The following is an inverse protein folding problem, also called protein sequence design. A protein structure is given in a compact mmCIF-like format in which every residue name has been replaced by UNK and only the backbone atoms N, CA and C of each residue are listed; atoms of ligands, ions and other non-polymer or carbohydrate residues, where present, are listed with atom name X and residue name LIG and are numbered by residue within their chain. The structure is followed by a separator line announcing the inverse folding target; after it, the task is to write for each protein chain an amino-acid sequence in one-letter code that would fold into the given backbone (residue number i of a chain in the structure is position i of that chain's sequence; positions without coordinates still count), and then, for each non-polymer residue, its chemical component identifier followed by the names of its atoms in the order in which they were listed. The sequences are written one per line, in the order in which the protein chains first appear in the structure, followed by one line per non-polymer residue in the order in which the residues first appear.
data_IF_342729314699
#
_entry.id   IF_342729314699
#
_cell.length_a   1.000
_cell.length_b   1.000
_cell.length_c   1.000
_cell.angle_alpha   90.00
_cell.angle_beta   90.00
_cell.angle_gamma   90.00
#
_symmetry.space_group_name_H-M   'P 1'
#
loop_
_entity.id
_entity.type
_entity.pdbx_description
1 polymer ?
2 non-polymer ?
3 non-polymer ?
4 water ?
#
# COMPACT_ATOMS: atom_id res chain seq x y z
N UNK A 2 -16.66 -0.50 2.16
CA UNK A 2 -15.51 0.39 1.82
C UNK A 2 -14.55 -0.34 0.87
N UNK A 3 -14.23 0.27 -0.27
CA UNK A 3 -13.20 -0.27 -1.14
C UNK A 3 -11.92 0.56 -1.07
N UNK A 4 -10.81 -0.07 -1.39
CA UNK A 4 -9.52 0.49 -1.06
C UNK A 4 -8.44 -0.24 -1.84
N UNK A 5 -7.26 0.38 -1.88
CA UNK A 5 -6.13 -0.10 -2.66
C UNK A 5 -4.88 -0.04 -1.80
N UNK A 6 -3.88 -0.85 -2.14
CA UNK A 6 -2.62 -0.83 -1.42
C UNK A 6 -1.55 -0.12 -2.26
N UNK A 7 -0.79 0.75 -1.60
CA UNK A 7 0.43 1.31 -2.16
C UNK A 7 1.59 0.55 -1.50
N UNK A 8 2.23 -0.37 -2.23
CA UNK A 8 3.42 -1.01 -1.64
C UNK A 8 4.57 -0.01 -1.59
N UNK A 9 5.32 -0.02 -0.49
CA UNK A 9 6.41 0.94 -0.30
C UNK A 9 7.70 0.23 0.00
N UNK A 10 7.79 -1.04 -0.39
CA UNK A 10 9.01 -1.82 -0.14
C UNK A 10 10.23 -1.20 -0.83
N UNK A 11 9.99 -0.48 -1.93
CA UNK A 11 11.06 0.13 -2.71
C UNK A 11 11.15 1.64 -2.48
N UNK A 12 10.49 2.10 -1.42
CA UNK A 12 10.57 3.51 -1.01
C UNK A 12 10.82 3.44 0.50
N UNK A 13 9.77 3.26 1.31
CA UNK A 13 9.96 3.04 2.75
C UNK A 13 10.95 1.91 3.06
N UNK A 14 10.85 0.79 2.33
CA UNK A 14 11.73 -0.35 2.61
C UNK A 14 13.22 -0.01 2.47
N UNK A 15 13.56 1.00 1.67
CA UNK A 15 14.98 1.33 1.46
C UNK A 15 15.57 2.02 2.68
N UNK A 16 14.69 2.52 3.54
CA UNK A 16 15.11 3.12 4.80
C UNK A 16 15.41 2.08 5.88
N UNK A 17 15.01 0.83 5.64
CA UNK A 17 15.26 -0.25 6.60
C UNK A 17 16.76 -0.43 6.77
N UNK A 18 17.23 -0.60 8.00
CA UNK A 18 18.68 -0.60 8.27
C UNK A 18 19.48 -1.53 7.36
N UNK A 19 18.93 -2.72 7.13
CA UNK A 19 19.65 -3.78 6.43
C UNK A 19 19.33 -3.86 4.94
N UNK A 20 18.44 -3.00 4.45
CA UNK A 20 18.09 -3.05 3.02
C UNK A 20 19.15 -2.43 2.13
N UNK A 21 19.49 -3.17 1.07
CA UNK A 21 20.30 -2.62 0.01
C UNK A 21 19.95 -3.34 -1.28
N UNK A 22 18.81 -2.95 -1.85
CA UNK A 22 18.27 -3.68 -3.00
C UNK A 22 18.99 -3.31 -4.28
N UNK A 23 19.46 -4.30 -5.02
CA UNK A 23 19.99 -4.03 -6.36
C UNK A 23 18.84 -3.74 -7.32
N UNK A 24 19.16 -3.22 -8.50
CA UNK A 24 18.13 -3.02 -9.51
C UNK A 24 17.41 -4.34 -9.82
N UNK A 25 18.17 -5.43 -9.99
CA UNK A 25 17.57 -6.78 -10.15
C UNK A 25 16.62 -7.18 -8.99
N UNK A 26 17.05 -6.96 -7.74
CA UNK A 26 16.19 -7.21 -6.57
C UNK A 26 14.86 -6.45 -6.68
N UNK A 27 14.93 -5.20 -7.07
CA UNK A 27 13.72 -4.36 -7.19
C UNK A 27 12.77 -4.84 -8.26
N UNK A 28 13.32 -5.19 -9.40
CA UNK A 28 12.53 -5.79 -10.48
C UNK A 28 11.84 -7.08 -10.01
N UNK A 29 12.59 -7.92 -9.28
CA UNK A 29 12.02 -9.17 -8.77
C UNK A 29 10.88 -8.88 -7.78
N UNK A 30 11.10 -7.91 -6.92
CA UNK A 30 10.10 -7.53 -5.94
C UNK A 30 8.86 -6.96 -6.64
N UNK A 31 9.07 -6.06 -7.61
CA UNK A 31 7.96 -5.39 -8.28
C UNK A 31 7.15 -6.38 -9.09
N UNK A 32 7.84 -7.32 -9.74
CA UNK A 32 7.13 -8.34 -10.54
C UNK A 32 6.28 -9.24 -9.66
N UNK A 33 6.79 -9.56 -8.49
CA UNK A 33 6.07 -10.41 -7.56
C UNK A 33 4.85 -9.68 -6.98
N UNK A 34 5.04 -8.40 -6.63
CA UNK A 34 3.92 -7.57 -6.15
C UNK A 34 2.86 -7.39 -7.21
N UNK A 35 3.29 -7.30 -8.45
CA UNK A 35 2.34 -7.13 -9.55
C UNK A 35 1.51 -8.40 -9.76
N UNK A 36 2.18 -9.55 -9.73
CA UNK A 36 1.49 -10.84 -9.80
C UNK A 36 0.54 -11.03 -8.64
N UNK A 37 0.96 -10.57 -7.46
CA UNK A 37 0.13 -10.67 -6.26
C UNK A 37 -1.15 -9.84 -6.41
N UNK A 38 -1.07 -8.77 -7.20
CA UNK A 38 -2.23 -7.91 -7.47
C UNK A 38 -2.21 -6.54 -6.81
N UNK A 39 -1.07 -6.16 -6.23
CA UNK A 39 -0.94 -4.85 -5.58
C UNK A 39 -1.18 -3.73 -6.61
N UNK A 40 -1.93 -2.72 -6.21
CA UNK A 40 -2.37 -1.70 -7.18
C UNK A 40 -1.34 -0.63 -7.50
N UNK A 41 -0.52 -0.26 -6.51
CA UNK A 41 0.45 0.81 -6.64
C UNK A 41 1.76 0.34 -6.03
N UNK A 42 2.85 0.78 -6.65
CA UNK A 42 4.21 0.50 -6.17
C UNK A 42 4.95 1.83 -6.12
N UNK A 43 5.26 2.27 -4.90
CA UNK A 43 5.95 3.53 -4.74
C UNK A 43 7.46 3.30 -4.65
N UNK A 44 8.20 4.13 -5.36
CA UNK A 44 9.66 4.07 -5.32
C UNK A 44 10.28 5.33 -4.72
N UNK A 45 11.46 5.19 -4.13
CA UNK A 45 12.19 6.36 -3.64
C UNK A 45 12.32 7.43 -4.70
N UNK A 46 12.13 8.69 -4.30
CA UNK A 46 12.19 9.81 -5.20
C UNK A 46 13.42 9.76 -6.09
N UNK A 47 13.22 9.93 -7.40
CA UNK A 47 14.34 9.87 -8.35
C UNK A 47 15.35 10.98 -8.15
N UNK A 48 14.99 12.04 -7.43
CA UNK A 48 15.98 13.10 -7.15
C UNK A 48 16.94 12.75 -6.01
N UNK A 49 16.69 11.65 -5.30
CA UNK A 49 17.51 11.29 -4.13
C UNK A 49 18.95 11.03 -4.53
N UNK A 50 19.14 10.32 -5.64
CA UNK A 50 20.48 9.88 -6.06
C UNK A 50 20.43 9.37 -7.50
N UNK A 51 21.60 9.29 -8.16
CA UNK A 51 21.62 8.71 -9.52
C UNK A 51 20.98 7.32 -9.59
N UNK A 52 21.25 6.48 -8.59
CA UNK A 52 20.69 5.14 -8.59
C UNK A 52 19.19 5.15 -8.35
N UNK A 53 18.71 6.04 -7.47
CA UNK A 53 17.26 6.17 -7.23
C UNK A 53 16.56 6.51 -8.55
N UNK A 54 17.17 7.41 -9.31
CA UNK A 54 16.61 7.83 -10.61
C UNK A 54 16.61 6.68 -11.61
N UNK A 55 17.76 6.03 -11.77
CA UNK A 55 17.88 4.86 -12.67
C UNK A 55 16.84 3.78 -12.29
N UNK A 56 16.71 3.48 -11.00
CA UNK A 56 15.78 2.44 -10.56
C UNK A 56 14.31 2.83 -10.82
N UNK A 57 13.95 4.10 -10.55
CA UNK A 57 12.62 4.57 -10.86
C UNK A 57 12.30 4.38 -12.35
N UNK A 58 13.25 4.77 -13.21
CA UNK A 58 13.12 4.63 -14.68
C UNK A 58 12.87 3.17 -15.11
N UNK A 59 13.68 2.26 -14.57
CA UNK A 59 13.55 0.83 -14.86
C UNK A 59 12.18 0.31 -14.43
N UNK A 60 11.79 0.61 -13.19
CA UNK A 60 10.55 0.08 -12.64
C UNK A 60 9.32 0.64 -13.34
N UNK A 61 9.35 1.94 -13.63
CA UNK A 61 8.24 2.60 -14.32
C UNK A 61 8.02 2.11 -15.76
N UNK A 62 9.04 1.48 -16.34
CA UNK A 62 8.96 1.01 -17.74
C UNK A 62 8.99 -0.53 -17.88
N UNK A 63 8.70 -1.22 -16.78
CA UNK A 63 8.56 -2.66 -16.74
C UNK A 63 7.27 -3.22 -17.35
N UNK A 64 6.31 -2.36 -17.62
CA UNK A 64 5.02 -2.82 -18.15
C UNK A 64 4.21 -3.58 -17.13
N UNK A 65 4.36 -3.23 -15.86
CA UNK A 65 3.51 -3.78 -14.82
C UNK A 65 2.06 -3.29 -14.93
N UNK A 66 1.14 -4.10 -14.42
CA UNK A 66 -0.26 -3.68 -14.26
C UNK A 66 -0.33 -2.61 -13.17
N UNK A 67 0.33 -2.87 -12.05
CA UNK A 67 0.42 -1.92 -10.94
C UNK A 67 0.95 -0.59 -11.43
N UNK A 68 0.48 0.52 -10.85
CA UNK A 68 1.00 1.83 -11.22
C UNK A 68 2.25 2.13 -10.38
N UNK A 69 3.34 2.51 -11.05
CA UNK A 69 4.60 2.89 -10.38
C UNK A 69 4.58 4.39 -10.10
N UNK A 70 4.69 4.74 -8.81
CA UNK A 70 4.54 6.13 -8.41
C UNK A 70 5.73 6.54 -7.57
N UNK A 71 5.91 7.83 -7.41
CA UNK A 71 6.98 8.32 -6.57
C UNK A 71 6.55 9.58 -5.82
N UNK A 72 7.52 10.22 -5.19
CA UNK A 72 7.25 11.39 -4.38
C UNK A 72 8.33 12.44 -4.64
N UNK A 73 8.04 13.71 -4.30
CA UNK A 73 9.01 14.82 -4.42
C UNK A 73 8.74 15.84 -3.31
N UNK A 74 9.75 16.64 -3.02
CA UNK A 74 9.51 17.93 -2.33
C UNK A 74 8.81 18.89 -3.31
N UNK A 75 8.24 19.98 -2.80
CA UNK A 75 7.53 20.92 -3.70
C UNK A 75 8.51 21.83 -4.41
N UNK A 76 9.21 21.26 -5.39
CA UNK A 76 10.22 21.98 -6.16
C UNK A 76 10.03 21.63 -7.62
N UNK A 77 10.12 22.63 -8.49
CA UNK A 77 9.90 22.42 -9.92
C UNK A 77 10.98 21.52 -10.51
N UNK A 78 12.21 21.64 -9.99
CA UNK A 78 13.30 20.82 -10.53
C UNK A 78 13.12 19.34 -10.18
N UNK A 79 12.57 19.07 -9.00
CA UNK A 79 12.25 17.69 -8.56
C UNK A 79 11.11 17.11 -9.39
N UNK A 80 10.08 17.95 -9.62
CA UNK A 80 8.93 17.56 -10.43
C UNK A 80 9.39 17.15 -11.82
N UNK A 81 10.30 17.94 -12.39
CA UNK A 81 10.85 17.70 -13.71
C UNK A 81 11.54 16.32 -13.78
N UNK A 82 12.45 16.05 -12.84
CA UNK A 82 13.11 14.76 -12.78
C UNK A 82 12.10 13.61 -12.64
N UNK A 83 11.13 13.76 -11.74
CA UNK A 83 10.14 12.71 -11.50
C UNK A 83 9.32 12.42 -12.77
N UNK A 84 8.83 13.47 -13.43
CA UNK A 84 8.09 13.27 -14.69
C UNK A 84 8.92 12.51 -15.72
N UNK A 85 10.19 12.88 -15.86
CA UNK A 85 11.08 12.27 -16.85
C UNK A 85 11.29 10.77 -16.67
N UNK A 86 11.16 10.28 -15.44
CA UNK A 86 11.34 8.87 -15.17
C UNK A 86 10.22 8.04 -15.78
N UNK A 87 9.10 8.68 -16.09
CA UNK A 87 7.95 7.95 -16.65
C UNK A 87 7.02 7.37 -15.60
N UNK A 88 7.20 7.73 -14.33
CA UNK A 88 6.24 7.33 -13.29
C UNK A 88 4.82 7.79 -13.61
N UNK A 89 3.86 7.04 -13.11
CA UNK A 89 2.45 7.27 -13.42
C UNK A 89 1.76 8.12 -12.33
N UNK A 90 2.50 8.44 -11.27
CA UNK A 90 1.95 9.24 -10.19
C UNK A 90 3.07 9.87 -9.37
N UNK A 91 2.80 11.08 -8.89
CA UNK A 91 3.78 11.90 -8.15
C UNK A 91 3.12 12.50 -6.92
N UNK A 92 3.69 12.21 -5.75
CA UNK A 92 3.19 12.71 -4.50
C UNK A 92 4.05 13.92 -4.12
N UNK A 93 3.41 15.04 -3.83
CA UNK A 93 4.13 16.23 -3.36
C UNK A 93 4.00 16.34 -1.86
N UNK A 94 5.14 16.47 -1.19
CA UNK A 94 5.16 16.52 0.25
C UNK A 94 5.15 17.95 0.76
N UNK A 95 4.44 18.18 1.86
CA UNK A 95 4.60 19.40 2.65
C UNK A 95 4.66 19.04 4.12
N UNK A 96 5.06 20.02 4.94
CA UNK A 96 5.11 19.84 6.37
C UNK A 96 4.70 21.10 7.10
N UNK A 97 3.83 20.94 8.10
CA UNK A 97 3.37 22.02 8.96
C UNK A 97 3.54 21.63 10.42
N UNK A 98 4.26 20.54 10.68
CA UNK A 98 4.40 20.00 12.03
C UNK A 98 4.90 21.02 13.03
N UNK A 99 4.30 20.98 14.21
CA UNK A 99 4.76 21.77 15.34
C UNK A 99 6.24 21.54 15.63
N UNK A 100 6.72 20.35 15.27
CA UNK A 100 8.10 19.90 15.50
C UNK A 100 9.05 20.23 14.35
N UNK A 101 8.57 21.01 13.39
CA UNK A 101 9.36 21.38 12.22
C UNK A 101 9.74 22.86 12.28
N UNK A 108 4.77 28.96 7.75
CA UNK A 108 4.48 29.84 6.64
C UNK A 108 3.57 29.11 5.66
N UNK A 109 2.32 28.90 6.07
CA UNK A 109 1.29 28.24 5.24
C UNK A 109 1.07 28.89 3.86
N UNK A 110 1.03 30.24 3.77
CA UNK A 110 0.84 30.80 2.44
C UNK A 110 1.93 30.36 1.45
N UNK A 111 3.19 30.38 1.88
CA UNK A 111 4.29 29.87 1.04
C UNK A 111 4.06 28.42 0.60
N UNK A 112 3.70 27.56 1.56
CA UNK A 112 3.45 26.13 1.29
C UNK A 112 2.43 25.98 0.17
N UNK A 113 1.33 26.72 0.27
CA UNK A 113 0.25 26.62 -0.71
C UNK A 113 0.68 27.15 -2.09
N UNK A 114 1.46 28.23 -2.10
CA UNK A 114 1.84 28.82 -3.38
C UNK A 114 2.85 27.94 -4.12
N UNK A 115 3.89 27.52 -3.42
CA UNK A 115 4.86 26.58 -3.99
C UNK A 115 4.19 25.31 -4.51
N UNK A 116 3.23 24.77 -3.75
CA UNK A 116 2.46 23.61 -4.20
C UNK A 116 1.71 23.83 -5.50
N UNK A 117 0.95 24.92 -5.60
CA UNK A 117 0.18 25.19 -6.81
C UNK A 117 1.07 25.38 -8.04
N UNK A 118 2.24 26.01 -7.84
CA UNK A 118 3.22 26.22 -8.90
C UNK A 118 3.66 24.87 -9.51
N UNK A 119 4.00 23.93 -8.64
CA UNK A 119 4.48 22.59 -9.02
C UNK A 119 3.36 21.72 -9.62
N UNK A 120 2.18 21.75 -9.01
CA UNK A 120 1.02 21.06 -9.54
C UNK A 120 0.71 21.55 -10.97
N UNK A 121 0.68 22.87 -11.13
CA UNK A 121 0.50 23.50 -12.45
C UNK A 121 1.50 22.97 -13.47
N UNK A 122 2.78 22.90 -13.08
CA UNK A 122 3.80 22.34 -13.99
C UNK A 122 3.48 20.90 -14.41
N UNK A 123 3.14 20.06 -13.43
CA UNK A 123 2.88 18.64 -13.69
C UNK A 123 1.62 18.46 -14.55
N UNK A 124 0.60 19.25 -14.27
CA UNK A 124 -0.65 19.21 -15.02
C UNK A 124 -0.40 19.47 -16.51
N UNK A 125 0.48 20.42 -16.78
CA UNK A 125 0.78 20.83 -18.15
C UNK A 125 1.75 19.87 -18.85
N UNK A 126 2.83 19.51 -18.15
CA UNK A 126 3.87 18.63 -18.72
C UNK A 126 3.45 17.18 -18.87
N UNK A 127 2.61 16.69 -17.95
CA UNK A 127 2.22 15.29 -17.95
C UNK A 127 0.79 15.13 -17.41
N UNK A 128 -0.21 15.49 -18.23
CA UNK A 128 -1.60 15.52 -17.77
C UNK A 128 -2.15 14.15 -17.33
N UNK A 129 -1.54 13.06 -17.80
CA UNK A 129 -1.97 11.69 -17.48
C UNK A 129 -1.50 11.16 -16.11
N UNK A 130 -0.53 11.85 -15.52
CA UNK A 130 0.08 11.48 -14.26
C UNK A 130 -0.78 11.88 -13.05
N UNK A 131 -0.98 10.93 -12.14
CA UNK A 131 -1.71 11.20 -10.88
C UNK A 131 -0.93 12.18 -10.01
N UNK A 132 -1.62 13.16 -9.45
CA UNK A 132 -0.99 14.11 -8.54
C UNK A 132 -1.52 13.89 -7.14
N UNK A 133 -0.61 13.66 -6.19
CA UNK A 133 -0.97 13.41 -4.78
C UNK A 133 -0.29 14.47 -3.95
N UNK A 134 -0.86 14.77 -2.78
CA UNK A 134 -0.34 15.86 -1.94
C UNK A 134 -0.41 15.45 -0.48
N UNK A 135 0.74 15.30 0.18
CA UNK A 135 0.76 14.65 1.50
C UNK A 135 1.55 15.37 2.57
N UNK A 136 1.08 15.25 3.81
CA UNK A 136 1.70 15.90 4.97
C UNK A 136 2.65 15.02 5.76
N UNK A 137 3.94 15.40 5.75
CA UNK A 137 4.89 14.73 6.61
C UNK A 137 4.55 15.00 8.09
N UNK A 138 4.67 13.97 8.92
CA UNK A 138 4.40 14.10 10.37
C UNK A 138 3.03 14.76 10.61
N UNK A 139 2.03 14.17 9.95
CA UNK A 139 0.65 14.60 10.04
C UNK A 139 0.14 14.68 11.47
N UNK A 140 0.46 13.68 12.28
CA UNK A 140 -0.16 13.58 13.59
C UNK A 140 0.60 14.26 14.71
N UNK A 141 1.55 15.11 14.33
CA UNK A 141 2.04 16.12 15.25
C UNK A 141 1.82 17.53 14.65
N UNK A 142 0.93 17.63 13.68
CA UNK A 142 0.57 18.92 13.07
C UNK A 142 -0.83 19.36 13.50
N UNK A 143 -1.03 20.67 13.65
CA UNK A 143 -2.36 21.18 14.03
C UNK A 143 -3.34 20.94 12.89
N UNK A 144 -4.50 20.33 13.21
CA UNK A 144 -5.43 19.93 12.16
C UNK A 144 -5.93 21.11 11.35
N UNK A 145 -6.10 22.27 11.98
CA UNK A 145 -6.55 23.44 11.21
C UNK A 145 -5.52 23.87 10.14
N UNK A 146 -4.23 23.67 10.40
CA UNK A 146 -3.16 23.93 9.41
C UNK A 146 -3.22 22.92 8.28
N UNK A 147 -3.33 21.64 8.64
CA UNK A 147 -3.52 20.58 7.65
C UNK A 147 -4.71 20.82 6.74
N UNK A 148 -5.88 21.09 7.34
CA UNK A 148 -7.10 21.19 6.56
C UNK A 148 -7.09 22.40 5.64
N UNK A 149 -6.47 23.47 6.10
CA UNK A 149 -6.27 24.65 5.31
C UNK A 149 -5.53 24.33 3.99
N UNK A 150 -4.47 23.51 4.09
CA UNK A 150 -3.61 23.20 2.95
C UNK A 150 -4.30 22.22 2.03
N UNK A 151 -4.80 21.13 2.61
CA UNK A 151 -5.60 20.17 1.85
C UNK A 151 -6.73 20.85 1.08
N UNK A 152 -7.47 21.74 1.74
CA UNK A 152 -8.66 22.32 1.11
C UNK A 152 -8.29 23.27 -0.02
N UNK A 153 -7.16 23.95 0.14
CA UNK A 153 -6.63 24.82 -0.91
C UNK A 153 -6.15 24.06 -2.16
N UNK A 154 -5.54 22.88 -1.97
CA UNK A 154 -4.94 22.12 -3.09
C UNK A 154 -5.87 21.08 -3.73
N UNK A 155 -6.85 20.61 -2.96
CA UNK A 155 -7.76 19.54 -3.40
C UNK A 155 -8.41 19.67 -4.78
N UNK A 156 -8.84 20.89 -5.18
CA UNK A 156 -9.47 20.96 -6.50
C UNK A 156 -8.51 20.54 -7.64
N UNK A 157 -7.21 20.56 -7.37
CA UNK A 157 -6.18 20.38 -8.39
C UNK A 157 -5.42 19.06 -8.35
N UNK A 158 -5.72 18.24 -7.35
CA UNK A 158 -5.00 16.99 -7.16
C UNK A 158 -5.98 15.83 -7.23
N UNK A 159 -5.43 14.62 -7.38
CA UNK A 159 -6.23 13.42 -7.39
C UNK A 159 -6.42 12.81 -6.02
N UNK A 160 -5.45 13.05 -5.12
CA UNK A 160 -5.39 12.37 -3.83
C UNK A 160 -4.58 13.21 -2.83
N UNK A 161 -5.02 13.20 -1.56
CA UNK A 161 -4.25 13.80 -0.46
C UNK A 161 -3.80 12.69 0.47
N UNK A 162 -2.70 12.93 1.17
CA UNK A 162 -2.12 11.88 2.03
C UNK A 162 -1.88 12.36 3.43
N UNK A 163 -2.15 11.46 4.39
CA UNK A 163 -1.80 11.65 5.80
C UNK A 163 -0.69 10.67 6.11
N UNK A 164 0.37 11.14 6.75
CA UNK A 164 1.52 10.31 7.08
C UNK A 164 1.91 10.44 8.54
N UNK A 165 1.80 9.33 9.28
CA UNK A 165 2.22 9.28 10.69
C UNK A 165 3.69 8.89 10.72
N UNK A 166 4.51 9.85 10.33
CA UNK A 166 5.95 9.69 10.11
C UNK A 166 6.69 9.19 11.37
N UNK A 167 6.25 9.66 12.52
CA UNK A 167 6.90 9.40 13.79
C UNK A 167 6.24 8.22 14.54
N UNK A 168 5.12 7.72 14.04
CA UNK A 168 4.45 6.57 14.63
C UNK A 168 3.82 6.80 15.99
N UNK A 169 3.14 7.94 16.17
CA UNK A 169 2.46 8.23 17.43
C UNK A 169 0.94 8.36 17.35
N UNK A 170 0.38 8.41 16.13
CA UNK A 170 -1.10 8.57 16.01
C UNK A 170 -1.85 7.44 16.73
N UNK A 171 -3.01 7.78 17.28
CA UNK A 171 -3.89 6.76 17.85
C UNK A 171 -4.99 6.45 16.85
N UNK A 172 -5.59 5.26 16.94
CA UNK A 172 -6.62 4.88 15.92
C UNK A 172 -7.76 5.88 15.83
N UNK A 173 -8.21 6.40 16.97
CA UNK A 173 -9.35 7.32 16.92
C UNK A 173 -8.96 8.70 16.40
N UNK A 174 -7.69 9.08 16.53
CA UNK A 174 -7.18 10.32 15.90
C UNK A 174 -7.18 10.19 14.39
N UNK A 175 -6.76 9.02 13.90
CA UNK A 175 -6.71 8.77 12.46
C UNK A 175 -8.12 8.83 11.89
N UNK A 176 -9.05 8.18 12.58
CA UNK A 176 -10.45 8.16 12.16
C UNK A 176 -11.01 9.59 12.09
N UNK A 177 -10.80 10.37 13.15
CA UNK A 177 -11.33 11.73 13.22
C UNK A 177 -10.77 12.61 12.13
N UNK A 178 -9.46 12.54 11.92
CA UNK A 178 -8.83 13.44 10.97
C UNK A 178 -9.22 13.07 9.54
N UNK A 179 -9.29 11.77 9.26
CA UNK A 179 -9.77 11.33 7.94
C UNK A 179 -11.18 11.82 7.65
N UNK A 180 -12.08 11.76 8.64
CA UNK A 180 -13.45 12.27 8.41
C UNK A 180 -13.38 13.76 8.10
N UNK A 181 -12.50 14.48 8.80
CA UNK A 181 -12.36 15.93 8.57
C UNK A 181 -11.81 16.27 7.18
N UNK A 182 -10.81 15.52 6.76
CA UNK A 182 -10.22 15.68 5.43
C UNK A 182 -11.25 15.38 4.34
N UNK A 183 -12.05 14.32 4.51
CA UNK A 183 -13.08 13.97 3.55
C UNK A 183 -14.07 15.13 3.34
N UNK A 184 -14.39 15.84 4.43
CA UNK A 184 -15.34 16.96 4.39
C UNK A 184 -14.81 18.11 3.55
N UNK A 185 -13.49 18.23 3.53
CA UNK A 185 -12.82 19.41 3.01
C UNK A 185 -12.37 19.25 1.55
N UNK A 186 -12.12 18.00 1.13
CA UNK A 186 -11.63 17.72 -0.22
C UNK A 186 -12.75 17.34 -1.20
N UNK A 187 -13.90 16.94 -0.67
CA UNK A 187 -15.07 16.73 -1.51
C UNK A 187 -15.14 15.35 -2.14
N UNK A 188 -16.11 15.17 -3.06
CA UNK A 188 -16.51 13.83 -3.52
C UNK A 188 -15.47 13.10 -4.36
N UNK A 189 -14.60 13.85 -5.04
CA UNK A 189 -13.76 13.27 -6.07
C UNK A 189 -12.42 12.80 -5.53
N UNK A 190 -11.82 13.62 -4.68
CA UNK A 190 -10.44 13.46 -4.20
C UNK A 190 -10.31 12.26 -3.24
N UNK A 191 -9.35 11.38 -3.52
CA UNK A 191 -9.11 10.20 -2.68
C UNK A 191 -8.15 10.54 -1.52
N UNK A 192 -8.03 9.64 -0.55
CA UNK A 192 -7.20 9.89 0.65
C UNK A 192 -6.31 8.68 0.91
N UNK A 193 -5.00 8.91 1.05
CA UNK A 193 -4.05 7.85 1.36
C UNK A 193 -3.54 7.98 2.79
N UNK A 194 -3.23 6.83 3.39
CA UNK A 194 -2.66 6.78 4.74
C UNK A 194 -1.35 6.00 4.80
N UNK A 195 -0.35 6.60 5.43
CA UNK A 195 0.98 6.02 5.65
C UNK A 195 1.26 6.01 7.15
N UNK A 196 1.37 4.84 7.76
CA UNK A 196 1.54 4.78 9.21
C UNK A 196 2.73 3.99 9.70
N UNK A 197 3.55 4.62 10.52
CA UNK A 197 4.64 3.94 11.22
C UNK A 197 4.18 3.18 12.45
N UNK A 198 4.98 2.20 12.88
CA UNK A 198 4.57 1.26 13.90
C UNK A 198 5.24 1.41 15.27
N UNK A 199 5.81 2.57 15.56
CA UNK A 199 6.57 2.76 16.80
C UNK A 199 5.74 2.57 18.08
N UNK A 200 4.43 2.79 17.98
CA UNK A 200 3.54 2.57 19.13
C UNK A 200 2.57 1.44 18.89
N UNK A 201 2.93 0.55 17.96
CA UNK A 201 2.15 -0.65 17.71
C UNK A 201 0.79 -0.42 17.08
N UNK A 202 0.60 0.74 16.44
CA UNK A 202 -0.71 1.06 15.90
C UNK A 202 -0.78 1.08 14.37
N UNK A 203 0.26 0.63 13.65
CA UNK A 203 0.27 0.87 12.20
C UNK A 203 -0.90 0.20 11.48
N UNK A 204 -1.14 -1.07 11.77
CA UNK A 204 -2.26 -1.80 11.15
C UNK A 204 -3.60 -1.25 11.61
N UNK A 205 -3.75 -1.02 12.91
CA UNK A 205 -4.99 -0.50 13.46
C UNK A 205 -5.31 0.89 12.87
N UNK A 206 -4.27 1.68 12.64
CA UNK A 206 -4.44 3.03 12.11
C UNK A 206 -4.85 2.97 10.63
N UNK A 207 -4.20 2.08 9.89
CA UNK A 207 -4.54 1.88 8.49
C UNK A 207 -6.01 1.43 8.36
N UNK A 208 -6.43 0.54 9.25
CA UNK A 208 -7.81 0.06 9.25
C UNK A 208 -8.75 1.24 9.52
N UNK A 209 -8.45 2.01 10.56
CA UNK A 209 -9.36 3.10 10.93
C UNK A 209 -9.43 4.21 9.89
N UNK A 210 -8.30 4.44 9.18
CA UNK A 210 -8.33 5.37 8.06
C UNK A 210 -9.34 4.90 7.02
N UNK A 211 -9.31 3.61 6.68
CA UNK A 211 -10.30 3.04 5.76
C UNK A 211 -11.72 3.12 6.29
N UNK A 212 -11.93 2.78 7.56
CA UNK A 212 -13.26 2.92 8.17
C UNK A 212 -13.83 4.33 7.97
N UNK A 213 -12.95 5.32 8.07
CA UNK A 213 -13.31 6.73 7.94
C UNK A 213 -13.45 7.24 6.51
N UNK A 214 -13.02 6.45 5.54
CA UNK A 214 -13.21 6.84 4.13
C UNK A 214 -11.96 6.91 3.28
N UNK A 215 -10.81 6.58 3.88
CA UNK A 215 -9.57 6.58 3.12
C UNK A 215 -9.64 5.47 2.09
N UNK A 216 -8.94 5.67 0.98
CA UNK A 216 -9.02 4.75 -0.14
C UNK A 216 -7.72 4.01 -0.43
N UNK A 217 -6.62 4.51 0.13
CA UNK A 217 -5.29 3.92 -0.17
C UNK A 217 -4.49 3.81 1.11
N UNK A 218 -3.80 2.68 1.28
CA UNK A 218 -2.91 2.49 2.45
C UNK A 218 -1.53 2.00 2.00
N UNK A 219 -0.49 2.53 2.60
CA UNK A 219 0.89 2.10 2.33
C UNK A 219 1.23 0.88 3.16
N UNK A 220 1.84 -0.11 2.52
CA UNK A 220 2.36 -1.26 3.26
C UNK A 220 3.76 -1.59 2.74
N UNK A 221 4.54 -2.30 3.54
CA UNK A 221 5.74 -2.93 3.03
C UNK A 221 5.73 -4.41 3.39
N UNK A 222 6.43 -5.22 2.61
CA UNK A 222 6.52 -6.64 2.94
C UNK A 222 7.29 -6.76 4.26
N UNK A 223 6.74 -7.54 5.19
CA UNK A 223 7.28 -7.74 6.57
C UNK A 223 7.33 -6.45 7.41
N UNK A 224 6.71 -5.40 6.89
CA UNK A 224 6.73 -4.10 7.56
C UNK A 224 8.09 -3.45 7.62
N UNK A 225 9.05 -3.92 6.80
CA UNK A 225 10.39 -3.30 6.81
C UNK A 225 10.32 -1.80 6.50
N UNK A 226 11.21 -1.02 7.11
CA UNK A 226 11.16 0.41 6.91
C UNK A 226 12.07 1.05 7.92
N UNK A 227 12.07 2.37 7.94
CA UNK A 227 12.78 3.11 8.98
C UNK A 227 12.34 2.60 10.36
N UNK A 228 13.29 2.49 11.30
CA UNK A 228 12.95 2.01 12.65
C UNK A 228 12.25 0.66 12.62
N UNK A 229 11.13 0.52 13.34
CA UNK A 229 10.39 -0.74 13.30
C UNK A 229 9.37 -0.79 12.14
N UNK A 230 9.43 0.21 11.25
CA UNK A 230 8.79 0.10 9.93
C UNK A 230 7.34 0.54 9.95
N UNK A 231 6.61 0.19 8.90
CA UNK A 231 5.24 0.66 8.71
C UNK A 231 4.28 -0.52 8.65
N UNK A 232 3.00 -0.26 8.40
CA UNK A 232 2.00 -1.29 8.20
C UNK A 232 2.53 -2.46 7.35
N UNK A 233 2.61 -3.66 7.95
CA UNK A 233 3.11 -4.77 7.13
C UNK A 233 2.05 -5.35 6.23
N UNK A 234 2.44 -5.74 5.02
CA UNK A 234 1.50 -6.34 4.06
C UNK A 234 0.65 -7.47 4.68
N UNK A 235 1.30 -8.53 5.18
CA UNK A 235 0.63 -9.68 5.78
C UNK A 235 -0.36 -9.35 6.88
N UNK A 236 0.10 -8.57 7.85
CA UNK A 236 -0.72 -8.17 8.99
C UNK A 236 -1.93 -7.37 8.54
N UNK A 237 -1.73 -6.47 7.58
CA UNK A 237 -2.81 -5.66 7.06
C UNK A 237 -3.85 -6.52 6.33
N UNK A 238 -3.36 -7.44 5.53
CA UNK A 238 -4.28 -8.37 4.82
C UNK A 238 -5.07 -9.24 5.79
N UNK A 239 -4.44 -9.70 6.85
CA UNK A 239 -5.15 -10.41 7.90
C UNK A 239 -6.29 -9.56 8.47
N UNK A 240 -5.96 -8.34 8.85
CA UNK A 240 -6.96 -7.43 9.41
C UNK A 240 -8.13 -7.26 8.42
N UNK A 241 -7.81 -7.04 7.15
CA UNK A 241 -8.89 -6.78 6.17
C UNK A 241 -9.65 -8.05 5.79
N UNK A 242 -8.95 -9.16 5.69
CA UNK A 242 -9.59 -10.44 5.36
C UNK A 242 -10.68 -10.86 6.35
N UNK A 243 -10.46 -10.60 7.64
CA UNK A 243 -11.47 -10.94 8.64
C UNK A 243 -12.74 -10.13 8.49
N UNK A 244 -12.65 -8.98 7.83
CA UNK A 244 -13.79 -8.09 7.66
C UNK A 244 -14.44 -8.17 6.27
N UNK A 245 -13.61 -8.41 5.25
CA UNK A 245 -14.10 -8.47 3.86
C UNK A 245 -13.46 -9.65 3.12
N UNK A 246 -13.72 -10.91 3.55
CA UNK A 246 -12.88 -11.99 3.04
C UNK A 246 -13.01 -12.22 1.53
N UNK A 247 -14.22 -12.11 1.02
CA UNK A 247 -14.44 -12.35 -0.41
C UNK A 247 -13.71 -11.29 -1.27
N UNK A 248 -13.84 -10.03 -0.88
CA UNK A 248 -13.16 -8.91 -1.57
C UNK A 248 -11.64 -9.11 -1.58
N UNK A 249 -11.09 -9.31 -0.38
CA UNK A 249 -9.65 -9.45 -0.24
C UNK A 249 -9.09 -10.66 -1.06
N UNK A 250 -9.78 -11.80 -0.97
CA UNK A 250 -9.33 -13.03 -1.62
C UNK A 250 -9.48 -12.93 -3.14
N UNK A 251 -10.47 -12.16 -3.60
CA UNK A 251 -10.61 -11.86 -5.04
C UNK A 251 -9.48 -10.98 -5.58
N UNK A 252 -9.16 -9.89 -4.88
CA UNK A 252 -8.25 -8.89 -5.45
C UNK A 252 -6.77 -9.27 -5.38
N UNK A 253 -6.42 -10.10 -4.39
CA UNK A 253 -5.00 -10.45 -4.19
C UNK A 253 -4.78 -11.94 -4.18
N UNK A 254 -3.63 -12.36 -4.71
CA UNK A 254 -3.24 -13.77 -4.71
C UNK A 254 -2.66 -14.09 -3.32
N UNK A 255 -3.56 -14.22 -2.34
CA UNK A 255 -3.18 -14.35 -0.94
C UNK A 255 -2.28 -15.54 -0.69
N UNK A 256 -2.46 -16.59 -1.48
CA UNK A 256 -1.67 -17.80 -1.34
C UNK A 256 -0.16 -17.60 -1.64
N UNK A 257 0.20 -16.45 -2.18
CA UNK A 257 1.62 -16.22 -2.46
C UNK A 257 2.30 -15.37 -1.35
N UNK A 258 1.53 -15.01 -0.34
CA UNK A 258 2.09 -14.24 0.77
C UNK A 258 3.42 -14.82 1.32
N UNK A 259 3.48 -16.14 1.59
CA UNK A 259 4.74 -16.71 2.12
C UNK A 259 5.93 -16.51 1.19
N UNK A 260 5.72 -16.57 -0.13
CA UNK A 260 6.80 -16.28 -1.08
C UNK A 260 7.31 -14.84 -0.97
N UNK A 261 6.38 -13.91 -0.82
CA UNK A 261 6.76 -12.50 -0.70
C UNK A 261 7.57 -12.25 0.59
N UNK A 262 7.05 -12.74 1.71
CA UNK A 262 7.77 -12.62 3.02
C UNK A 262 9.14 -13.26 2.95
N UNK A 263 9.22 -14.48 2.43
CA UNK A 263 10.53 -15.16 2.30
C UNK A 263 11.52 -14.45 1.41
N UNK A 264 11.06 -13.92 0.27
CA UNK A 264 11.90 -13.20 -0.68
C UNK A 264 12.60 -12.02 0.00
N UNK A 265 11.79 -11.20 0.68
CA UNK A 265 12.33 -9.99 1.30
C UNK A 265 13.22 -10.32 2.50
N UNK A 266 12.77 -11.27 3.32
CA UNK A 266 13.59 -11.79 4.45
C UNK A 266 14.97 -12.23 3.97
N UNK A 267 15.01 -13.01 2.88
CA UNK A 267 16.30 -13.43 2.34
C UNK A 267 17.17 -12.24 1.86
N UNK A 268 16.55 -11.29 1.15
CA UNK A 268 17.30 -10.13 0.60
C UNK A 268 17.89 -9.24 1.69
N UNK A 269 17.12 -8.99 2.73
CA UNK A 269 17.63 -8.08 3.77
C UNK A 269 18.34 -8.79 4.90
N UNK A 270 18.35 -10.13 4.86
CA UNK A 270 19.07 -10.95 5.87
C UNK A 270 18.44 -10.97 7.27
N UNK A 271 17.13 -11.07 7.32
CA UNK A 271 16.47 -11.32 8.60
C UNK A 271 15.78 -12.65 8.57
N UNK A 272 15.47 -13.16 9.75
CA UNK A 272 14.55 -14.29 9.89
C UNK A 272 13.14 -13.75 10.06
N UNK A 273 12.17 -14.44 9.47
CA UNK A 273 10.76 -14.09 9.73
C UNK A 273 10.49 -14.22 11.24
N UNK A 274 10.00 -13.15 11.89
CA UNK A 274 9.69 -13.20 13.33
C UNK A 274 8.89 -14.45 13.73
N UNK A 275 9.21 -15.03 14.89
CA UNK A 275 8.55 -16.27 15.35
C UNK A 275 7.03 -16.14 15.33
N UNK A 276 6.54 -14.91 15.56
CA UNK A 276 5.14 -14.61 15.71
C UNK A 276 4.63 -13.77 14.56
N UNK A 277 5.36 -13.72 13.46
CA UNK A 277 4.94 -12.88 12.33
C UNK A 277 3.54 -13.24 11.83
N UNK A 278 2.74 -12.22 11.50
CA UNK A 278 1.37 -12.45 11.00
C UNK A 278 1.44 -13.47 9.87
N UNK A 279 0.61 -14.51 10.00
CA UNK A 279 0.38 -15.52 8.95
C UNK A 279 1.55 -16.47 8.70
N UNK A 280 2.72 -15.90 8.42
CA UNK A 280 3.87 -16.67 7.97
C UNK A 280 4.89 -17.03 9.05
N UNK A 281 4.75 -16.42 10.23
CA UNK A 281 5.58 -16.78 11.38
C UNK A 281 5.36 -18.20 11.83
N UNK A 282 6.41 -18.80 12.40
CA UNK A 282 6.35 -20.16 12.89
C UNK A 282 5.13 -20.49 13.80
N UNK A 283 4.76 -19.58 14.70
CA UNK A 283 3.67 -19.84 15.65
C UNK A 283 2.35 -19.13 15.36
N UNK A 284 2.21 -18.57 14.16
CA UNK A 284 1.02 -17.79 13.83
C UNK A 284 -0.32 -18.56 13.96
N UNK A 285 -0.27 -19.88 13.76
CA UNK A 285 -1.48 -20.69 13.83
C UNK A 285 -1.51 -21.72 14.94
N UNK A 286 -0.44 -21.78 15.75
CA UNK A 286 -0.27 -22.90 16.65
C UNK A 286 -0.50 -22.52 18.10
N UNK A 287 -0.52 -23.55 18.94
CA UNK A 287 -0.56 -23.40 20.39
C UNK A 287 0.12 -24.58 21.06
N UNK A 288 0.29 -24.48 22.38
CA UNK A 288 0.95 -25.54 23.13
C UNK A 288 0.07 -26.79 23.13
N UNK A 289 0.60 -27.88 22.58
CA UNK A 289 -0.09 -29.17 22.59
C UNK A 289 -0.46 -29.54 24.02
N UNK A 290 -1.73 -29.85 24.25
CA UNK A 290 -2.21 -30.30 25.55
C UNK A 290 -2.74 -29.18 26.43
N UNK A 291 -2.52 -27.93 26.03
CA UNK A 291 -2.93 -26.78 26.83
C UNK A 291 -4.31 -26.21 26.51
N UNK A 292 -4.99 -26.74 25.49
CA UNK A 292 -6.38 -26.35 25.28
C UNK A 292 -7.31 -27.16 26.15
N UNK A 293 -7.40 -26.75 27.42
CA UNK A 293 -8.15 -27.49 28.41
C UNK A 293 -9.51 -26.88 28.65
N UNK A 294 -10.52 -27.75 28.83
CA UNK A 294 -11.87 -27.34 29.17
C UNK A 294 -11.91 -26.58 30.50
N UNK A 295 -10.90 -26.81 31.35
CA UNK A 295 -10.80 -26.02 32.58
C UNK A 295 -10.44 -24.57 32.23
N UNK A 296 -9.77 -24.37 31.10
CA UNK A 296 -9.28 -23.05 30.71
C UNK A 296 -10.26 -22.29 29.83
N UNK A 297 -10.65 -22.88 28.69
CA UNK A 297 -11.48 -22.18 27.71
C UNK A 297 -12.88 -22.75 27.74
N UNK A 298 -13.86 -21.87 27.55
CA UNK A 298 -15.27 -22.26 27.44
C UNK A 298 -15.53 -22.99 26.12
N UNK A 299 -15.08 -22.41 25.02
CA UNK A 299 -15.20 -23.06 23.72
C UNK A 299 -14.25 -24.25 23.63
N UNK A 300 -14.80 -25.45 23.35
CA UNK A 300 -13.99 -26.68 23.32
C UNK A 300 -12.93 -26.72 22.22
N UNK A 301 -13.10 -25.90 21.18
CA UNK A 301 -12.07 -25.79 20.15
C UNK A 301 -11.12 -24.62 20.39
N UNK A 302 -9.83 -24.84 20.06
CA UNK A 302 -8.86 -23.74 19.91
C UNK A 302 -9.26 -22.83 18.74
N UNK A 303 -9.43 -21.54 19.04
CA UNK A 303 -9.95 -20.53 18.11
C UNK A 303 -9.09 -20.38 16.83
N UNK A 304 -9.73 -20.01 15.72
CA UNK A 304 -9.02 -19.83 14.45
C UNK A 304 -9.57 -18.60 13.68
N UNK A 305 -8.84 -17.46 13.70
CA UNK A 305 -9.33 -16.23 13.08
C UNK A 305 -9.46 -16.31 11.56
N UNK A 306 -8.59 -17.07 10.91
CA UNK A 306 -8.67 -17.28 9.45
C UNK A 306 -7.88 -18.56 9.16
N UNK A 307 -8.15 -19.18 7.99
CA UNK A 307 -7.48 -20.43 7.68
C UNK A 307 -6.12 -20.22 7.01
N UNK A 308 -5.10 -20.98 7.44
CA UNK A 308 -3.73 -20.82 6.95
C UNK A 308 -3.63 -21.02 5.43
N UNK A 309 -4.39 -21.99 4.90
CA UNK A 309 -4.31 -22.33 3.48
C UNK A 309 -4.75 -21.20 2.56
N UNK A 310 -5.61 -20.31 3.08
CA UNK A 310 -6.02 -19.12 2.34
C UNK A 310 -4.81 -18.25 1.97
N UNK A 311 -3.84 -18.23 2.88
CA UNK A 311 -2.57 -17.53 2.68
C UNK A 311 -1.40 -18.45 2.28
N UNK A 312 -1.72 -19.61 1.72
CA UNK A 312 -0.68 -20.53 1.24
C UNK A 312 0.20 -21.15 2.31
N UNK A 313 -0.31 -21.18 3.54
CA UNK A 313 0.46 -21.70 4.64
C UNK A 313 0.01 -23.13 4.96
N UNK A 314 0.97 -24.02 5.13
CA UNK A 314 0.72 -25.42 5.50
C UNK A 314 0.62 -25.57 7.03
N UNK A 337 -30.15 -7.30 -32.00
CA UNK A 337 -29.47 -6.81 -30.80
C UNK A 337 -28.01 -7.20 -30.77
N UNK A 338 -27.16 -6.28 -30.31
CA UNK A 338 -25.74 -6.55 -30.13
C UNK A 338 -25.53 -7.45 -28.92
N UNK A 339 -24.29 -7.86 -28.67
CA UNK A 339 -24.01 -8.52 -27.40
C UNK A 339 -22.81 -7.88 -26.70
N UNK A 340 -22.75 -8.08 -25.39
CA UNK A 340 -21.74 -7.43 -24.58
C UNK A 340 -21.02 -8.45 -23.75
N UNK A 341 -19.74 -8.21 -23.47
CA UNK A 341 -18.96 -9.11 -22.64
C UNK A 341 -17.96 -9.96 -23.42
N UNK A 342 -17.91 -9.78 -24.74
CA UNK A 342 -16.99 -10.59 -25.56
C UNK A 342 -15.54 -10.27 -25.22
N UNK A 343 -15.24 -8.99 -24.98
CA UNK A 343 -13.88 -8.63 -24.58
C UNK A 343 -13.48 -9.32 -23.26
N UNK A 344 -14.36 -9.33 -22.26
CA UNK A 344 -14.01 -10.01 -21.00
C UNK A 344 -13.93 -11.52 -21.16
N UNK A 345 -14.81 -12.09 -21.99
CA UNK A 345 -14.76 -13.52 -22.22
C UNK A 345 -13.41 -13.87 -22.83
N UNK A 346 -13.00 -13.09 -23.82
CA UNK A 346 -11.68 -13.26 -24.45
C UNK A 346 -10.54 -13.17 -23.41
N UNK A 347 -10.53 -12.11 -22.61
CA UNK A 347 -9.50 -11.96 -21.59
C UNK A 347 -9.50 -13.12 -20.58
N UNK A 348 -10.67 -13.46 -20.04
CA UNK A 348 -10.80 -14.52 -19.04
C UNK A 348 -10.35 -15.89 -19.59
N UNK A 349 -10.87 -16.28 -20.75
CA UNK A 349 -10.48 -17.58 -21.31
C UNK A 349 -8.97 -17.65 -21.59
N UNK A 350 -8.42 -16.58 -22.16
CA UNK A 350 -6.97 -16.53 -22.45
C UNK A 350 -6.13 -16.64 -21.16
N UNK A 351 -6.57 -15.96 -20.12
CA UNK A 351 -5.86 -15.95 -18.82
C UNK A 351 -5.91 -17.33 -18.15
N UNK A 352 -7.08 -17.97 -18.15
CA UNK A 352 -7.23 -19.29 -17.57
C UNK A 352 -6.36 -20.27 -18.34
N UNK A 353 -6.41 -20.18 -19.67
CA UNK A 353 -5.56 -21.06 -20.50
C UNK A 353 -4.08 -20.85 -20.21
N UNK A 354 -3.66 -19.59 -20.02
CA UNK A 354 -2.24 -19.28 -19.79
C UNK A 354 -1.77 -19.91 -18.47
N UNK A 355 -2.58 -19.74 -17.42
CA UNK A 355 -2.30 -20.36 -16.13
C UNK A 355 -2.20 -21.88 -16.24
N UNK A 356 -3.14 -22.51 -16.95
CA UNK A 356 -3.15 -23.96 -17.12
C UNK A 356 -1.86 -24.42 -17.77
N UNK A 357 -1.44 -23.73 -18.83
CA UNK A 357 -0.22 -24.13 -19.56
C UNK A 357 1.08 -23.87 -18.79
N UNK A 358 1.03 -22.99 -17.78
CA UNK A 358 2.17 -22.77 -16.86
C UNK A 358 2.15 -23.77 -15.68
N UNK A 359 1.11 -24.59 -15.57
CA UNK A 359 0.90 -25.49 -14.42
C UNK A 359 0.54 -24.71 -13.14
N UNK A 360 -0.08 -23.54 -13.31
CA UNK A 360 -0.44 -22.66 -12.21
C UNK A 360 -1.93 -22.47 -12.03
N UNK A 361 -2.74 -23.29 -12.70
CA UNK A 361 -4.20 -23.09 -12.57
C UNK A 361 -4.70 -23.84 -11.34
N UNK A 362 -4.88 -23.10 -10.26
CA UNK A 362 -5.33 -23.69 -9.02
C UNK A 362 -6.80 -23.39 -8.79
N UNK A 363 -7.40 -24.09 -7.84
CA UNK A 363 -8.78 -23.78 -7.42
C UNK A 363 -8.90 -22.34 -6.90
N UNK A 364 -7.88 -21.85 -6.18
CA UNK A 364 -7.89 -20.45 -5.71
C UNK A 364 -7.94 -19.45 -6.88
N UNK A 365 -7.15 -19.74 -7.92
CA UNK A 365 -7.13 -18.89 -9.08
C UNK A 365 -8.48 -18.93 -9.80
N UNK A 366 -9.01 -20.13 -10.00
CA UNK A 366 -10.31 -20.22 -10.70
C UNK A 366 -11.40 -19.48 -9.92
N UNK A 367 -11.41 -19.65 -8.60
CA UNK A 367 -12.37 -18.92 -7.78
C UNK A 367 -12.30 -17.40 -7.96
N UNK A 368 -11.10 -16.81 -7.86
CA UNK A 368 -10.98 -15.38 -7.95
C UNK A 368 -11.23 -14.86 -9.36
N UNK A 369 -11.02 -15.71 -10.37
CA UNK A 369 -11.26 -15.30 -11.76
C UNK A 369 -12.78 -15.33 -12.06
N UNK A 370 -13.47 -16.30 -11.49
CA UNK A 370 -14.84 -16.61 -11.94
C UNK A 370 -15.94 -16.18 -10.97
N UNK A 371 -15.60 -15.95 -9.71
CA UNK A 371 -16.66 -15.70 -8.73
C UNK A 371 -17.52 -14.49 -9.13
N UNK A 372 -16.89 -13.44 -9.66
CA UNK A 372 -17.59 -12.19 -10.02
C UNK A 372 -18.50 -12.37 -11.25
N UNK A 373 -18.28 -13.44 -12.02
CA UNK A 373 -19.14 -13.74 -13.19
C UNK A 373 -20.31 -14.65 -12.88
N UNK A 374 -20.14 -15.53 -11.90
CA UNK A 374 -21.14 -16.56 -11.66
C UNK A 374 -22.03 -16.23 -10.47
N UNK A 375 -21.44 -15.75 -9.38
CA UNK A 375 -22.22 -15.49 -8.18
C UNK A 375 -22.77 -14.09 -8.15
N UNK A 376 -23.82 -13.90 -7.33
CA UNK A 376 -24.54 -12.65 -7.27
C UNK A 376 -25.24 -12.52 -5.92
#
# INVERSE_FOLDING_TARGET
MREWKIIDSTLREGEQFEKANFSTQDKVEIAKALDEFGIEYIEVTTPVASPQSRKDAEVLASLGLKAKVVTHIQCRLDAAKVAVETGVQGIDLLFGTSKYLRAPHGRDIPRIIEEAKEVIAYIREAAPHVEVRFSAEDTFRSEEQDLLAVYEAVAPYVDRVGLADTVGVATPRQVYALVREVRRVVGPRVDIEFHGHNDTGCAIANAYEAIEAGATHVDTTILGIGERNGITPLGGFLARMYTLQPEYVRRKYKLEMLPELDRMVARMVGVEIPFNNYITGETAFSHKAGMHLKAIYINPEAYEPYPPEVFGVKRKLIIASRLTGRHAIKARAEELGLHYGEEELHRVTQHIKALADRGQLTLEELDRILREWITA
#
